data_IF_505683241778
#
_entry.id   IF_505683241778
#
_cell.length_a   1.000
_cell.length_b   1.000
_cell.length_c   1.000
_cell.angle_alpha   90.00
_cell.angle_beta   90.00
_cell.angle_gamma   90.00
#
_symmetry.space_group_name_H-M   'P 1'
#
loop_
_entity.id
_entity.type
_entity.pdbx_description
1 polymer ?
#
# COMPACT_ATOMS: atom_id res chain seq x y z
N UNK A 1 13.11 -3.45 8.95
CA UNK A 1 11.52 -3.37 9.53
C UNK A 1 10.62 -2.41 8.80
N UNK A 2 9.83 -2.57 8.12
CA UNK A 2 8.80 -1.76 7.58
C UNK A 2 8.63 -0.14 8.26
N UNK A 3 8.11 0.57 7.67
CA UNK A 3 7.51 1.85 7.77
C UNK A 3 6.36 2.18 7.49
N UNK A 4 5.25 2.89 8.26
CA UNK A 4 4.12 3.12 7.80
C UNK A 4 3.70 4.38 8.32
N UNK A 5 2.81 4.99 7.09
CA UNK A 5 2.67 6.40 7.55
C UNK A 5 1.03 6.73 7.49
N UNK A 6 0.03 7.03 8.18
CA UNK A 6 -1.34 7.48 7.72
C UNK A 6 -1.23 9.62 8.21
N UNK A 7 -2.01 9.80 7.38
CA UNK A 7 -2.48 11.06 7.27
C UNK A 7 -3.71 11.10 7.07
N UNK A 8 -4.95 12.16 8.03
CA UNK A 8 -5.95 12.68 8.05
C UNK A 8 -5.65 14.40 8.43
N UNK A 9 -6.21 15.01 7.72
CA UNK A 9 -6.43 16.81 8.46
C UNK A 9 -6.76 17.86 6.96
N UNK A 10 -5.42 18.86 7.41
CA UNK A 10 -5.65 19.77 5.93
C UNK A 10 -4.83 20.25 5.37
N UNK A 11 -3.17 19.25 5.60
CA UNK A 11 -2.43 19.34 4.99
C UNK A 11 -2.30 18.57 3.48
N UNK A 12 -1.82 19.20 2.71
CA UNK A 12 -1.60 18.50 1.27
C UNK A 12 -0.92 17.29 1.68
N UNK A 13 -1.07 16.29 1.04
CA UNK A 13 -0.94 14.90 1.40
C UNK A 13 0.27 14.53 0.93
N UNK A 14 0.70 15.14 -0.04
CA UNK A 14 1.98 14.25 -0.74
C UNK A 14 3.36 14.94 0.49
N UNK A 15 3.93 16.24 0.64
CA UNK A 15 4.97 16.76 1.40
C UNK A 15 4.49 16.05 2.58
N UNK A 16 3.76 15.74 3.55
CA UNK A 16 3.12 14.87 4.67
C UNK A 16 3.51 13.66 5.02
N UNK A 17 3.26 12.56 3.65
CA UNK A 17 3.17 11.41 3.11
C UNK A 17 5.34 10.92 3.36
N UNK A 18 5.72 11.78 2.40
CA UNK A 18 7.20 12.26 1.79
C UNK A 18 8.00 12.30 3.31
N UNK A 19 7.60 13.24 3.91
CA UNK A 19 8.53 13.71 5.16
C UNK A 19 8.19 12.33 6.74
N UNK A 20 6.90 11.83 6.33
CA UNK A 20 7.03 10.97 7.02
C UNK A 20 7.71 9.65 7.07
N UNK A 21 7.46 9.59 5.71
CA UNK A 21 8.71 8.73 4.97
C UNK A 21 10.25 8.42 5.05
N UNK A 22 10.61 9.57 4.69
CA UNK A 22 11.81 9.91 5.15
C UNK A 22 12.21 9.64 6.57
N UNK A 23 11.59 10.08 7.52
CA UNK A 23 11.95 9.61 8.81
C UNK A 23 11.56 8.12 9.30
N UNK A 24 11.39 7.67 8.09
CA UNK A 24 11.12 6.00 8.75
C UNK A 24 11.92 5.01 7.31
N UNK A 25 13.07 5.84 6.26
CA UNK A 25 13.63 5.49 5.59
C UNK A 25 14.68 4.16 6.28
N UNK A 26 15.43 4.87 7.43
CA UNK A 26 15.87 4.04 7.87
C UNK A 26 15.71 2.14 8.07
N UNK A 27 14.37 2.04 8.21
CA UNK A 27 13.45 0.86 8.69
C UNK A 27 13.11 0.03 7.25
N UNK A 28 13.22 0.54 6.42
CA UNK A 28 13.45 -0.09 4.91
C UNK A 28 13.49 0.66 3.61
N UNK A 29 14.26 0.36 2.43
CA UNK A 29 14.76 1.39 1.53
C UNK A 29 14.75 0.45 0.48
N UNK A 30 14.33 -0.90 0.41
CA UNK A 30 14.12 -1.72 -0.77
C UNK A 30 13.12 -1.15 -1.91
N UNK A 31 12.22 -1.03 -1.18
CA UNK A 31 10.84 0.36 -2.24
C UNK A 31 10.13 1.08 -1.36
N UNK A 32 9.08 2.19 -1.88
CA UNK A 32 8.02 2.92 -1.48
C UNK A 32 7.05 3.21 -1.93
N UNK A 33 5.73 3.36 -1.54
CA UNK A 33 4.75 3.58 -1.81
C UNK A 33 3.92 4.63 -1.28
N UNK A 34 2.92 5.03 -1.90
CA UNK A 34 1.93 5.77 -1.26
C UNK A 34 0.89 6.43 -1.74
N UNK A 35 -0.28 6.30 -1.36
CA UNK A 35 -1.97 6.09 -1.85
C UNK A 35 -2.86 7.06 -1.12
N UNK A 36 -3.69 7.65 -2.29
CA UNK A 36 -4.22 9.14 -1.33
C UNK A 36 -5.98 9.01 -2.34
N UNK A 37 -7.35 9.10 -1.61
CA UNK A 37 -8.25 9.49 -2.85
C UNK A 37 -7.88 10.91 -3.48
N UNK A 38 -8.19 11.07 -4.81
CA UNK A 38 -8.85 11.65 -5.26
C UNK A 38 -9.73 11.71 -6.62
N UNK A 39 -10.29 12.20 -6.94
CA UNK A 39 -11.38 12.46 -7.79
C UNK A 39 -12.55 11.34 -7.96
N UNK A 40 -12.57 11.07 -6.70
CA UNK A 40 -13.90 9.92 -6.76
C UNK A 40 -12.68 8.43 -7.08
N UNK A 41 -11.50 8.50 -7.31
CA UNK A 41 -10.47 7.41 -7.03
C UNK A 41 -9.24 6.89 -6.41
N UNK A 42 -8.91 6.23 -6.28
CA UNK A 42 -7.60 5.79 -4.95
C UNK A 42 -6.40 6.15 -6.28
N UNK A 43 -5.75 6.95 -5.85
CA UNK A 43 -4.48 7.33 -6.87
C UNK A 43 -3.29 6.40 -5.89
N UNK A 44 -2.56 5.34 -6.60
CA UNK A 44 -1.47 5.18 -6.01
C UNK A 44 -0.24 5.08 -6.65
N UNK A 45 1.06 5.51 -6.06
CA UNK A 45 2.07 5.63 -6.21
C UNK A 45 3.51 4.21 -5.66
N UNK A 46 4.06 4.35 -6.38
CA UNK A 46 5.18 2.89 -6.04
C UNK A 46 6.12 3.23 -6.57
N UNK A 47 7.45 3.00 -6.20
CA UNK A 47 8.86 2.79 -6.79
C UNK A 47 9.70 1.88 -5.82
N UNK A 48 10.25 1.24 -6.94
CA UNK A 48 11.36 0.24 -6.35
C UNK A 48 12.88 1.35 -5.66
N UNK A 49 13.22 0.72 -4.61
CA UNK A 49 14.69 1.40 -4.26
C UNK A 49 14.29 2.64 -3.27
N UNK A 50 15.26 3.35 -3.04
CA UNK A 50 15.37 4.28 -1.91
C UNK A 50 14.24 5.33 -2.29
N UNK A 51 13.47 6.03 -1.65
CA UNK A 51 13.00 7.02 -0.89
C UNK A 51 12.75 8.03 -2.57
N UNK A 52 13.63 8.71 -2.65
CA UNK A 52 14.17 9.72 -3.90
C UNK A 52 13.45 8.81 -5.15
N UNK A 53 13.29 7.97 -5.47
CA UNK A 53 12.75 7.60 -6.96
C UNK A 53 11.40 7.79 -6.27
N UNK A 54 10.87 7.35 -5.33
CA UNK A 54 9.24 7.59 -5.12
C UNK A 54 8.92 9.44 -5.60
N UNK A 55 10.07 9.90 -4.67
CA UNK A 55 9.97 11.75 -4.42
C UNK A 55 9.99 11.45 -6.71
N UNK A 56 11.12 11.32 -6.99
CA UNK A 56 10.68 12.05 -7.85
C UNK A 56 9.50 11.56 -8.88
N UNK A 57 9.18 10.04 -8.41
CA UNK A 57 7.68 9.48 -9.66
C UNK A 57 6.26 10.35 -8.59
N UNK A 58 6.33 11.44 -7.79
CA UNK A 58 5.52 11.91 -6.97
C UNK A 58 5.31 13.67 -7.89
N UNK A 59 6.66 13.96 -7.76
CA UNK A 59 6.29 15.35 -8.88
C UNK A 59 5.63 15.93 -9.79
N UNK A 60 4.73 14.51 -11.20
CA UNK A 60 3.47 14.95 -11.43
C UNK A 60 2.33 15.05 -10.59
N UNK A 61 2.29 14.59 -9.28
CA UNK A 61 1.23 14.74 -8.32
C UNK A 61 1.24 16.11 -7.46
N UNK A 62 2.37 17.15 -7.42
CA UNK A 62 2.52 17.57 -6.77
C UNK A 62 1.11 18.57 -6.68
N UNK A 63 0.29 18.69 -7.87
CA UNK A 63 -0.77 19.54 -7.79
C UNK A 63 -2.37 19.19 -6.78
N UNK A 64 -2.07 17.98 -6.48
CA UNK A 64 -3.22 17.57 -5.30
C UNK A 64 -3.63 18.19 -4.42
N UNK A 65 -4.69 18.03 -3.96
CA UNK A 65 -5.36 18.96 -3.17
C UNK A 65 -5.93 18.29 -2.02
N UNK A 66 -5.60 16.56 -2.14
CA UNK A 66 -5.76 15.82 -1.47
C UNK A 66 -5.37 15.65 0.17
N UNK A 67 -6.13 15.73 1.29
CA UNK A 67 -5.27 15.90 2.97
C UNK A 67 -5.57 14.46 3.27
N UNK A 68 -5.94 13.62 2.39
CA UNK A 68 -5.76 11.88 3.66
C UNK A 68 -5.00 10.93 2.80
N UNK A 69 -4.37 10.21 3.27
CA UNK A 69 -3.56 8.88 2.74
C UNK A 69 -2.72 7.94 3.45
N UNK A 70 -2.18 7.44 2.76
CA UNK A 70 -1.15 6.55 3.53
C UNK A 70 0.25 6.06 2.95
N UNK A 71 1.39 6.18 3.15
CA UNK A 71 2.22 5.69 3.18
C UNK A 71 2.93 4.43 3.53
N UNK A 72 4.33 3.84 2.75
CA UNK A 72 5.03 2.79 3.67
C UNK A 72 6.53 2.75 2.60
N UNK A 73 7.14 2.74 3.71
CA UNK A 73 8.60 2.22 3.11
C UNK A 73 9.00 0.44 3.88
N UNK A 74 9.53 -0.06 2.32
CA UNK A 74 9.48 -1.68 2.64
C UNK A 74 11.08 -2.23 2.66
N UNK A 75 11.15 -2.88 3.37
CA UNK A 75 12.57 -4.03 3.70
C UNK A 75 11.42 -5.58 3.05
N UNK A 76 12.27 -6.01 2.02
CA UNK A 76 11.84 -6.94 1.50
C UNK A 76 12.18 -8.14 2.41
N UNK A 77 11.20 -8.98 2.89
CA UNK A 77 10.96 -10.37 3.28
C UNK A 77 10.42 -11.65 2.53
N UNK A 78 9.19 -11.18 1.83
CA UNK A 78 8.69 -12.33 1.35
C UNK A 78 8.84 -11.64 -0.39
N UNK A 79 8.97 -12.49 -1.53
CA UNK A 79 9.11 -11.33 -2.75
C UNK A 79 10.16 -10.43 -2.59
N UNK A 80 10.59 -10.35 -4.17
CA UNK A 80 11.58 -9.62 -4.57
C UNK A 80 11.59 -8.28 -4.70
N UNK A 81 12.96 -6.90 -4.52
CA UNK A 81 12.60 -6.13 -4.52
C UNK A 81 11.99 -5.35 -5.46
N UNK A 82 10.52 -5.40 -6.20
CA UNK A 82 10.09 -4.59 -6.96
C UNK A 82 8.75 -3.53 -6.72
N UNK A 83 8.40 -3.22 -8.03
CA UNK A 83 7.31 -2.14 -7.53
C UNK A 83 5.86 -2.60 -7.11
N UNK A 84 5.71 -3.83 -8.18
CA UNK A 84 4.34 -4.89 -7.94
C UNK A 84 4.57 -5.25 -6.39
N UNK A 85 5.60 -5.27 -6.04
CA UNK A 85 6.02 -6.32 -4.43
C UNK A 85 5.77 -4.85 -3.46
N UNK A 86 6.27 -3.26 -3.69
CA UNK A 86 5.88 -2.56 -3.11
C UNK A 86 4.01 -2.02 -2.45
N UNK A 87 4.34 -1.95 -1.33
CA UNK A 87 3.15 -1.59 -0.64
C UNK A 87 2.86 -0.17 -1.34
N UNK A 88 1.40 0.51 -1.16
CA UNK A 88 0.02 -0.03 -0.72
C UNK A 88 -0.29 -1.23 -1.54
N UNK A 89 -0.54 -2.57 -1.19
CA UNK A 89 -1.23 -3.26 -2.10
C UNK A 89 -2.61 -2.89 -2.13
N UNK A 90 -3.56 -3.26 -3.50
CA UNK A 90 -4.88 -2.67 -3.63
C UNK A 90 -5.48 -4.00 -3.92
N UNK A 91 -7.07 -4.36 -3.80
CA UNK A 91 -8.31 -4.99 -4.17
C UNK A 91 -8.11 -5.41 -5.91
N UNK A 92 -9.12 -6.49 -6.19
CA UNK A 92 -9.34 -6.70 -7.62
C UNK A 92 -9.71 -5.22 -8.12
N UNK A 93 -10.66 -4.50 -7.25
CA UNK A 93 -11.56 -3.35 -7.96
C UNK A 93 -10.56 -1.97 -7.91
N UNK A 94 -9.59 -1.94 -7.00
CA UNK A 94 -8.65 -0.81 -6.77
C UNK A 94 -9.28 0.04 -5.88
N UNK A 95 -10.77 -0.32 -5.10
CA UNK A 95 -10.98 0.60 -4.64
C UNK A 95 -10.54 0.59 -2.61
N UNK A 96 -10.11 -0.04 -2.80
CA UNK A 96 -9.30 -0.76 -1.14
C UNK A 96 -7.52 -0.76 -0.96
N UNK A 97 -7.15 -0.24 -0.35
CA UNK A 97 -5.74 -0.55 -0.50
C UNK A 97 -5.47 -0.79 1.26
N UNK A 98 -4.24 -1.81 1.13
CA UNK A 98 -3.52 -1.86 2.86
C UNK A 98 -2.11 -2.04 2.46
N UNK A 99 -1.77 -1.21 3.83
CA UNK A 99 -0.26 -1.86 4.05
C UNK A 99 0.06 -2.29 5.44
N UNK A 100 1.06 -2.97 5.47
CA UNK A 100 1.08 -3.96 6.76
C UNK A 100 2.44 -3.82 7.31
N UNK A 101 3.10 -4.04 8.54
CA UNK A 101 4.67 -4.36 8.77
C UNK A 101 3.90 -5.29 9.27
N UNK A 102 4.45 -6.56 8.97
CA UNK A 102 4.48 -7.91 9.94
C UNK A 102 4.72 -8.99 8.76
N UNK A 103 4.48 -10.16 9.05
CA UNK A 103 4.30 -11.43 8.58
C UNK A 103 3.02 -12.02 8.79
N UNK A 104 2.35 -12.33 7.54
CA UNK A 104 1.11 -13.30 7.45
C UNK A 104 1.68 -14.90 7.23
N UNK A 105 2.11 -15.63 8.28
CA UNK A 105 2.70 -16.80 8.12
C UNK A 105 1.77 -17.97 7.08
N UNK A 106 0.59 -17.96 7.36
CA UNK A 106 -0.54 -18.39 6.53
C UNK A 106 -0.96 -18.29 5.61
N UNK A 107 -0.05 -16.87 4.59
CA UNK A 107 -0.57 -16.73 3.91
C UNK A 107 -0.46 -17.40 2.21
N UNK A 108 0.25 -18.59 2.17
CA UNK A 108 0.03 -19.18 0.93
C UNK A 108 -1.22 -20.17 0.48
N UNK A 109 -1.46 -20.15 2.19
CA UNK A 109 -3.02 -21.21 2.17
C UNK A 109 -4.10 -20.19 1.83
N UNK A 110 -3.66 -18.50 2.13
CA UNK A 110 -4.85 -17.62 2.00
C UNK A 110 -4.97 -17.48 0.79
N UNK A 111 -3.57 -17.34 -0.06
CA UNK A 111 -3.52 -16.93 -1.68
C UNK A 111 -4.15 -17.81 -2.53
N UNK A 112 -3.70 -19.38 -2.46
CA UNK A 112 -4.14 -20.32 -2.92
C UNK A 112 -5.74 -20.74 -2.91
N UNK A 113 -6.57 -20.47 -1.14
CA UNK A 113 -8.13 -20.54 -1.52
C UNK A 113 -8.54 -19.17 -2.30
N UNK A 114 -8.04 -17.99 -1.98
CA UNK A 114 -8.35 -16.70 -3.27
C UNK A 114 -8.53 -16.55 -4.30
N UNK A 115 -7.80 -17.34 -5.09
CA UNK A 115 -7.53 -17.50 -5.96
C UNK A 115 -8.49 -18.70 -7.01
N UNK A 116 -9.02 -19.40 -5.97
CA UNK A 116 -9.71 -20.66 -6.24
C UNK A 116 -11.29 -19.98 -6.24
N UNK A 117 -11.33 -19.06 -5.71
CA UNK A 117 -12.54 -17.74 -5.71
C UNK A 117 -13.05 -17.14 -6.51
N UNK A 118 -11.52 -16.81 -7.42
CA UNK A 118 -11.86 -15.77 -8.47
C UNK A 118 -10.85 -14.43 -8.55
N UNK A 119 -10.32 -14.35 -7.14
CA UNK A 119 -9.59 -13.25 -6.67
C UNK A 119 -8.09 -13.53 -7.96
N UNK A 120 -7.59 -11.84 -8.48
CA UNK A 120 -6.49 -12.10 -9.16
C UNK A 120 -5.45 -10.97 -8.08
N UNK A 121 -4.58 -11.79 -8.03
CA UNK A 121 -2.97 -11.14 -7.63
C UNK A 121 -2.49 -10.72 -8.63
N UNK A 122 -1.17 -9.72 -8.35
CA UNK A 122 -0.70 -8.76 -9.11
C UNK A 122 1.03 -9.07 -8.57
N UNK A 123 1.01 -9.42 -7.13
CA UNK A 123 2.38 -9.24 -6.42
C UNK A 123 2.61 -10.34 -5.90
N UNK A 124 4.13 -10.78 -5.30
CA UNK A 124 3.75 -12.38 -4.19
C UNK A 124 4.45 -11.62 -3.30
N UNK A 125 3.68 -11.02 -2.52
CA UNK A 125 3.76 -10.35 -1.20
C UNK A 125 3.07 -11.15 -0.28
N UNK A 126 3.24 -11.46 1.19
CA UNK A 126 1.79 -12.01 1.70
C UNK A 126 1.10 -10.94 1.88
N UNK A 127 1.18 -9.36 2.44
CA UNK A 127 0.40 -8.24 2.66
C UNK A 127 -1.01 -8.48 1.38
N UNK A 128 -0.46 -9.12 0.11
CA UNK A 128 -1.57 -8.97 -0.91
C UNK A 128 -3.21 -9.42 -0.68
N UNK A 129 -2.74 -11.09 0.28
CA UNK A 129 -3.74 -11.47 0.55
C UNK A 129 -4.72 -10.75 1.43
N UNK A 130 -4.06 -10.05 2.57
CA UNK A 130 -5.01 -9.09 3.40
C UNK A 130 -5.66 -8.09 2.56
N UNK A 131 -4.85 -7.69 1.41
CA UNK A 131 -6.43 -6.83 0.41
C UNK A 131 -7.56 -7.82 -0.25
N UNK A 132 -7.23 -9.16 -0.48
CA UNK A 132 -8.18 -9.73 -0.87
C UNK A 132 -9.28 -10.41 0.02
N UNK A 133 -9.06 -10.25 1.11
CA UNK A 133 -9.62 -11.23 1.93
C UNK A 133 -10.73 -10.32 2.62
N UNK A 134 -9.85 -8.71 3.09
CA UNK A 134 -10.57 -7.69 3.33
C UNK A 134 -12.17 -7.48 1.98
N UNK A 135 -11.26 -7.25 0.70
CA UNK A 135 -12.32 -7.31 -0.45
C UNK A 135 -13.66 -8.59 -0.84
N UNK A 136 -13.23 -9.50 -0.26
CA UNK A 136 -14.27 -10.59 0.10
C UNK A 136 -15.46 -10.87 0.73
N UNK A 137 -15.09 -9.67 2.26
CA UNK A 137 -16.02 -9.74 2.95
C UNK A 137 -16.32 -8.17 2.85
N UNK A 138 -15.93 -7.21 1.60
CA UNK A 138 -16.68 -6.50 1.81
C UNK A 138 -17.56 -5.67 1.17
N UNK A 139 -18.82 -5.79 2.15
CA UNK A 139 -20.01 -5.35 1.72
C UNK A 139 -20.07 -3.58 1.79
N UNK A 140 -20.81 -3.21 2.55
CA UNK A 140 -20.97 -1.48 2.84
C UNK A 140 -20.22 -1.13 4.22
N UNK A 141 -19.34 -2.07 5.15
CA UNK A 141 -19.06 -1.90 6.17
C UNK A 141 -17.68 -2.52 5.79
N UNK A 142 -16.61 -1.36 6.35
CA UNK A 142 -15.12 -1.54 5.90
C UNK A 142 -14.45 -2.52 7.17
N UNK A 143 -15.16 -1.69 8.40
CA UNK A 143 -14.88 -2.09 10.06
C UNK A 143 -15.78 -3.50 10.38
N UNK A 144 -16.56 -3.80 9.90
CA UNK A 144 -16.95 -5.10 9.87
C UNK A 144 -16.52 -6.33 9.08
N UNK A 145 -15.44 -5.74 7.92
CA UNK A 145 -15.08 -6.54 6.58
C UNK A 145 -13.30 -7.07 7.07
N UNK A 146 -12.90 -6.12 8.37
CA UNK A 146 -11.79 -6.34 8.60
C UNK A 146 -11.51 -6.71 10.36
N UNK A 147 -12.57 -7.17 10.97
CA UNK A 147 -13.07 -8.10 12.30
C UNK A 147 -12.93 -9.22 12.23
#
# INVERSE_FOLDING_TARGET
MCGIVGYVGHRKIIPVLLDGLKRLEYRGYDSAGVAWPEDGKLKRVRAKGKLNILEEALEEYRGTTASVGLGHTRWATHGRPTEENAHPHADCSGKLVVVHNGIIENYYILRERLKSEGHTFKSDTDTEVLAHLIEKYLEDDLEKAVR
#
